data_IF_231518460631
#
_entry.id   IF_231518460631
#
_cell.length_a   1.000
_cell.length_b   1.000
_cell.length_c   1.000
_cell.angle_alpha   90.00
_cell.angle_beta   90.00
_cell.angle_gamma   90.00
#
_symmetry.space_group_name_H-M   'P 1'
#
loop_
_entity.id
_entity.type
_entity.pdbx_description
1 polymer ?
#
# COMPACT_ATOMS: atom_id res chain seq x y z
N UNK A 1 -6.05 -23.53 11.33
CA UNK A 1 -6.90 -23.22 10.14
C UNK A 1 -6.67 -24.21 9.43
N UNK A 2 -7.53 -24.31 8.19
CA UNK A 2 -7.02 -25.72 7.45
C UNK A 2 -6.23 -24.90 6.37
N UNK A 3 -5.70 -25.90 5.69
CA UNK A 3 -5.19 -25.77 4.36
C UNK A 3 -5.34 -24.70 3.04
N UNK A 4 -6.58 -24.21 3.22
CA UNK A 4 -6.95 -23.34 1.98
C UNK A 4 -6.68 -22.03 2.87
N UNK A 5 -5.78 -21.71 2.67
CA UNK A 5 -4.82 -20.05 3.14
C UNK A 5 -5.78 -18.99 2.03
N UNK A 6 -6.62 -19.08 1.70
CA UNK A 6 -7.23 -17.76 0.71
C UNK A 6 -8.08 -17.08 1.61
N UNK A 7 -8.26 -15.70 1.63
CA UNK A 7 -8.95 -14.79 2.36
C UNK A 7 -10.34 -15.25 2.01
N UNK A 8 -11.05 -15.16 3.13
CA UNK A 8 -12.64 -15.25 2.56
C UNK A 8 -13.18 -14.15 2.30
N UNK A 9 -14.78 -14.18 1.22
CA UNK A 9 -15.64 -13.27 0.95
C UNK A 9 -15.52 -11.80 2.25
N UNK A 10 -15.63 -12.65 3.48
CA UNK A 10 -15.96 -11.50 4.54
C UNK A 10 -14.55 -10.67 4.75
N UNK A 11 -13.73 -11.40 5.00
CA UNK A 11 -12.39 -11.22 5.23
C UNK A 11 -11.87 -10.07 4.04
N UNK A 12 -11.92 -9.91 2.58
CA UNK A 12 -11.86 -9.31 1.93
C UNK A 12 -12.89 -8.14 1.81
N UNK A 13 -13.60 -8.49 2.19
CA UNK A 13 -15.05 -6.79 2.44
C UNK A 13 -14.54 -6.46 3.81
N UNK A 14 -13.82 -7.12 4.34
CA UNK A 14 -13.44 -5.81 5.92
C UNK A 14 -11.84 -5.16 5.58
N UNK A 15 -11.34 -5.95 4.58
CA UNK A 15 -10.46 -5.22 4.35
C UNK A 15 -10.41 -3.46 3.18
N UNK A 16 -11.92 -4.09 2.80
CA UNK A 16 -11.89 -3.23 1.34
C UNK A 16 -12.96 -2.36 2.29
N UNK A 17 -13.16 -2.40 3.50
CA UNK A 17 -13.91 -1.24 4.58
C UNK A 17 -12.96 -0.64 5.10
N UNK A 18 -12.03 -1.54 5.29
CA UNK A 18 -10.46 -0.87 5.65
C UNK A 18 -10.12 0.41 4.91
N UNK A 19 -9.96 0.28 3.49
CA UNK A 19 -9.28 0.94 2.16
C UNK A 19 -10.03 2.01 2.26
N UNK A 20 -11.28 2.06 2.32
CA UNK A 20 -12.78 2.84 2.57
C UNK A 20 -12.09 3.95 3.40
N UNK A 21 -11.87 3.66 4.87
CA UNK A 21 -11.43 4.73 5.79
C UNK A 21 -10.17 5.43 5.42
N UNK A 22 -9.47 4.20 5.08
CA UNK A 22 -7.84 4.50 4.38
C UNK A 22 -7.62 5.69 3.39
N UNK A 23 -8.86 6.58 2.82
CA UNK A 23 -8.67 7.43 2.09
C UNK A 23 -8.65 8.69 2.82
N UNK A 24 -8.46 8.83 3.95
CA UNK A 24 -8.32 10.02 5.03
C UNK A 24 -6.86 10.25 4.66
N UNK A 25 -6.72 11.68 4.56
CA UNK A 25 -4.95 12.22 4.80
C UNK A 25 -4.33 11.83 5.63
N UNK A 26 -3.13 11.13 5.05
CA UNK A 26 -2.19 10.48 6.74
C UNK A 26 -2.29 8.87 7.07
N UNK A 27 -3.46 8.29 6.62
CA UNK A 27 -3.90 7.35 7.23
C UNK A 27 -3.48 6.20 5.87
N UNK A 28 -2.60 5.33 6.41
CA UNK A 28 -1.71 4.67 5.24
C UNK A 28 -2.86 3.42 4.79
N UNK A 29 -2.88 3.41 3.56
CA UNK A 29 -3.94 2.17 3.02
C UNK A 29 -3.68 1.29 3.21
N UNK A 30 -2.51 0.84 2.74
CA UNK A 30 -2.10 -0.96 3.05
C UNK A 30 -1.78 -1.18 4.65
N UNK A 31 -1.05 0.04 4.99
CA UNK A 31 -1.40 -0.35 6.65
C UNK A 31 -2.41 -1.04 6.91
N UNK A 32 -3.83 -0.30 7.19
CA UNK A 32 -4.99 -0.29 7.29
C UNK A 32 -5.40 -1.66 7.15
N UNK A 33 -5.58 -1.95 5.49
CA UNK A 33 -5.62 -2.89 4.98
C UNK A 33 -4.90 -4.61 5.80
N UNK A 34 -3.91 -4.27 5.57
CA UNK A 34 -2.93 -5.34 6.12
C UNK A 34 -3.43 -5.49 7.72
N UNK A 35 -3.54 -4.62 8.54
CA UNK A 35 -3.68 -4.68 10.07
C UNK A 35 -5.56 -5.42 9.75
N UNK A 36 -5.98 -4.82 9.12
CA UNK A 36 -7.54 -5.54 9.22
C UNK A 36 -7.36 -6.84 8.46
N UNK A 37 -6.47 -7.25 7.92
CA UNK A 37 -6.81 -8.58 7.57
C UNK A 37 -6.29 -9.46 8.54
N UNK A 38 -5.09 -8.96 9.73
CA UNK A 38 -4.61 -10.10 10.13
C UNK A 38 -5.43 -10.24 11.14
N UNK A 39 -6.38 -8.81 12.04
CA UNK A 39 -6.99 -8.71 12.65
C UNK A 39 -8.25 -9.85 12.93
N UNK A 40 -8.53 -10.21 11.41
CA UNK A 40 -9.73 -11.28 10.93
C UNK A 40 -8.91 -12.76 10.95
N UNK A 41 -7.19 -13.04 11.08
CA UNK A 41 -6.80 -14.05 10.95
C UNK A 41 -6.03 -14.60 9.85
N UNK A 42 -6.37 -13.43 8.99
CA UNK A 42 -5.62 -13.79 7.54
C UNK A 42 -4.08 -14.05 7.65
N UNK A 43 -3.23 -14.80 7.19
CA UNK A 43 -2.02 -14.81 7.36
C UNK A 43 -1.47 -13.50 6.52
N UNK A 44 -0.07 -12.97 7.22
CA UNK A 44 0.19 -11.43 6.62
C UNK A 44 0.62 -11.61 5.61
N UNK A 45 1.29 -12.88 4.93
CA UNK A 45 1.52 -12.75 3.44
C UNK A 45 -0.10 -12.24 2.60
N UNK A 46 -0.90 -13.12 3.02
CA UNK A 46 -2.13 -12.98 2.11
C UNK A 46 -2.73 -11.72 2.35
N UNK A 47 -2.52 -11.18 3.85
CA UNK A 47 -3.45 -9.99 3.83
C UNK A 47 -2.77 -9.26 2.86
N UNK A 48 -1.16 -9.10 3.00
CA UNK A 48 -0.44 -8.19 2.00
C UNK A 48 -0.90 -8.44 0.41
N UNK A 49 -0.94 -9.67 0.42
CA UNK A 49 -1.24 -10.13 -1.57
C UNK A 49 -2.60 -9.38 -1.95
N UNK A 50 -3.41 -9.62 -0.81
CA UNK A 50 -4.88 -8.98 -1.47
C UNK A 50 -4.93 -7.69 -1.36
N UNK A 51 -3.96 -6.87 -0.15
CA UNK A 51 -4.01 -5.23 0.50
C UNK A 51 -3.49 -4.82 -1.34
N UNK A 52 -2.57 -5.72 -2.22
CA UNK A 52 -1.58 -5.27 -2.90
C UNK A 52 -2.43 -5.11 -4.73
N UNK A 53 -3.16 -6.45 -4.29
CA UNK A 53 -4.54 -6.41 -5.28
C UNK A 53 -5.72 -5.70 -5.51
N UNK A 54 -5.77 -4.84 -3.97
CA UNK A 54 -6.91 -4.33 -4.21
C UNK A 54 -6.15 -2.56 -4.54
N UNK A 55 -4.87 -2.79 -4.42
CA UNK A 55 -4.26 -1.18 -5.00
C UNK A 55 -4.66 -0.58 -6.00
N UNK A 56 -4.42 -2.09 -6.95
CA UNK A 56 -4.43 -2.26 -8.48
C UNK A 56 -5.28 -1.17 -9.28
N UNK A 57 -6.88 -1.71 -9.23
CA UNK A 57 -7.99 -0.64 -9.47
C UNK A 57 -7.70 0.91 -9.00
N UNK A 58 -7.76 0.95 -7.77
CA UNK A 58 -7.66 2.04 -6.89
C UNK A 58 -6.62 3.14 -7.67
N UNK A 59 -5.42 2.80 -7.41
CA UNK A 59 -4.43 3.44 -8.14
C UNK A 59 -4.33 3.78 -9.93
N UNK A 60 -4.98 2.98 -10.19
CA UNK A 60 -5.22 3.08 -11.87
C UNK A 60 -6.53 3.94 -12.03
N UNK A 61 -7.72 3.58 -11.19
CA UNK A 61 -8.48 4.83 -11.36
C UNK A 61 -7.92 6.04 -11.16
N UNK A 62 -7.04 6.47 -10.00
CA UNK A 62 -6.55 7.49 -9.57
C UNK A 62 -5.52 8.30 -10.92
N UNK A 63 -4.73 7.16 -11.32
CA UNK A 63 -3.67 7.18 -12.74
C UNK A 63 -4.31 7.99 -13.85
N UNK A 64 -5.67 7.42 -14.04
CA UNK A 64 -6.58 8.08 -15.35
C UNK A 64 -7.40 9.10 -15.11
N UNK A 65 -7.49 9.40 -13.68
CA UNK A 65 -8.17 10.73 -14.02
C UNK A 65 -6.94 11.65 -13.77
N UNK A 66 -5.98 11.84 -13.08
CA UNK A 66 -4.70 13.01 -13.11
C UNK A 66 -4.31 12.60 -14.30
N UNK A 67 -4.29 11.57 -15.66
CA UNK A 67 -3.64 12.10 -16.82
C UNK A 67 -4.68 13.06 -17.66
N UNK A 68 -5.89 12.19 -17.11
CA UNK A 68 -7.31 13.09 -18.02
C UNK A 68 -6.77 14.92 -17.53
N UNK A 69 -6.66 14.87 -16.30
CA UNK A 69 -6.26 16.78 -16.12
C UNK A 69 -4.87 17.02 -16.92
N UNK A 70 -3.97 16.36 -16.67
CA UNK A 70 -3.02 16.52 -17.46
C UNK A 70 -3.03 16.88 -18.87
N UNK A 71 -4.00 16.27 -19.48
CA UNK A 71 -3.99 16.54 -20.80
C UNK A 71 -5.04 17.68 -20.86
N UNK A 72 -5.83 17.90 -19.86
CA UNK A 72 -6.15 19.01 -20.27
C UNK A 72 -5.72 20.33 -20.32
N UNK A 73 -4.90 20.57 -18.72
CA UNK A 73 -4.41 21.69 -18.44
C UNK A 73 -3.12 21.83 -18.75
N UNK A 74 -2.76 20.81 -19.34
CA UNK A 74 -0.67 20.69 -19.95
C UNK A 74 -0.17 20.17 -18.78
N UNK A 75 1.01 19.53 -18.91
CA UNK A 75 2.19 18.88 -18.32
C UNK A 75 3.11 20.27 -17.56
N UNK A 76 2.29 21.49 -17.20
CA UNK A 76 2.83 22.31 -16.68
C UNK A 76 4.39 22.70 -16.75
N UNK A 77 5.08 22.43 -18.31
CA UNK A 77 6.34 22.91 -18.46
C UNK A 77 6.98 21.66 -18.22
N UNK A 78 6.74 20.26 -17.74
CA UNK A 78 8.38 19.18 -17.48
C UNK A 78 7.71 18.37 -18.93
N UNK A 79 8.85 18.05 -19.27
CA UNK A 79 8.59 17.34 -20.12
C UNK A 79 8.88 15.80 -20.13
N UNK A 80 8.14 15.01 -21.06
CA UNK A 80 7.30 13.95 -21.25
C UNK A 80 8.51 12.55 -20.47
N UNK A 81 9.77 13.09 -21.14
CA UNK A 81 11.04 12.53 -21.09
C UNK A 81 11.25 12.34 -19.20
N UNK A 82 11.07 13.65 -18.72
CA UNK A 82 11.37 13.29 -16.74
C UNK A 82 10.30 12.76 -16.57
N UNK A 83 8.90 12.63 -16.87
CA UNK A 83 7.83 11.68 -16.72
C UNK A 83 7.62 10.93 -16.53
N UNK A 84 8.30 10.03 -17.35
CA UNK A 84 8.96 8.68 -17.78
C UNK A 84 9.62 8.20 -17.02
N UNK A 85 11.25 8.96 -17.23
CA UNK A 85 11.84 8.93 -16.30
C UNK A 85 11.99 8.67 -14.95
N UNK A 86 10.99 9.52 -14.09
CA UNK A 86 10.29 9.44 -13.28
C UNK A 86 9.34 8.00 -12.91
N UNK A 87 8.38 7.77 -13.79
CA UNK A 87 7.92 6.78 -13.40
C UNK A 87 8.48 5.32 -13.68
N UNK A 88 9.56 5.35 -14.60
CA UNK A 88 10.65 4.22 -14.46
C UNK A 88 11.40 3.68 -13.44
N UNK A 89 11.75 4.54 -12.63
CA UNK A 89 12.44 4.88 -11.66
C UNK A 89 11.76 4.91 -10.30
N UNK A 90 10.22 5.06 -10.26
CA UNK A 90 9.53 4.87 -9.02
C UNK A 90 9.20 3.21 -9.07
N UNK A 91 8.93 2.70 -10.37
CA UNK A 91 8.09 1.56 -10.49
C UNK A 91 9.32 0.32 -10.07
N UNK A 92 10.89 0.64 -10.57
CA UNK A 92 11.99 0.41 -10.45
C UNK A 92 12.27 -0.25 -8.14
N UNK A 93 12.03 1.23 -8.10
CA UNK A 93 12.38 1.02 -6.41
C UNK A 93 11.07 0.61 -5.63
N UNK A 94 9.90 0.71 -6.61
CA UNK A 94 8.64 -0.31 -6.04
C UNK A 94 8.56 -1.73 -6.01
N UNK A 95 9.10 -2.00 -6.93
CA UNK A 95 9.14 -3.32 -7.18
C UNK A 95 10.26 -4.26 -5.99
N UNK A 96 11.07 -3.52 -5.83
CA UNK A 96 12.81 -3.75 -4.74
C UNK A 96 11.62 -3.99 -3.20
N UNK A 97 11.10 -2.49 -3.62
CA UNK A 97 10.31 -2.25 -1.95
C UNK A 97 9.52 -3.79 -1.45
N UNK A 98 8.86 -3.73 -2.51
CA UNK A 98 7.59 -4.68 -2.66
C UNK A 98 8.25 -6.21 -2.25
N UNK A 99 8.91 -6.83 -3.23
CA UNK A 99 9.88 -8.17 -3.18
C UNK A 99 10.44 -7.87 -1.31
N UNK A 100 11.10 -6.70 -0.89
CA UNK A 100 11.56 -6.93 0.25
C UNK A 100 10.59 -6.88 1.61
N UNK A 101 9.40 -6.41 1.08
CA UNK A 101 8.44 -6.66 2.22
C UNK A 101 7.92 -7.59 2.35
N UNK A 102 7.82 -8.76 1.19
CA UNK A 102 7.10 -9.94 1.46
C UNK A 102 8.06 -11.17 1.84
N UNK A 103 9.37 -10.64 1.76
CA UNK A 103 10.36 -11.66 2.10
C UNK A 103 10.22 -11.45 3.91
N UNK A 104 10.65 -9.79 4.16
CA UNK A 104 10.50 -9.99 5.74
C UNK A 104 8.81 -10.34 6.34
N UNK A 105 7.93 -10.59 5.59
CA UNK A 105 6.48 -11.21 6.08
C UNK A 105 6.89 -12.42 6.59
N UNK A 106 7.29 -12.94 5.44
CA UNK A 106 7.51 -14.86 5.20
C UNK A 106 8.41 -14.42 6.31
N UNK A 107 9.28 -14.33 6.44
CA UNK A 107 10.43 -14.53 7.80
C UNK A 107 9.52 -14.22 9.28
N UNK A 108 8.50 -13.71 9.26
CA UNK A 108 7.67 -13.38 10.61
C UNK A 108 8.50 -12.05 11.58
N UNK A 109 9.27 -11.58 10.74
CA UNK A 109 10.21 -10.22 11.57
C UNK A 109 9.02 -8.71 11.64
N UNK A 110 8.20 -8.96 11.58
CA UNK A 110 7.33 -7.49 11.23
C UNK A 110 7.17 -7.02 12.91
N UNK A 111 6.91 -8.02 13.55
CA UNK A 111 7.36 -6.92 15.21
C UNK A 111 8.60 -6.25 15.38
N UNK A 112 9.72 -6.36 14.57
CA UNK A 112 10.56 -5.07 14.25
C UNK A 112 10.02 -3.75 13.86
N UNK A 113 9.37 -4.20 12.54
CA UNK A 113 9.38 -2.98 11.98
C UNK A 113 7.84 -1.94 12.53
N UNK A 114 6.98 -2.93 13.34
CA UNK A 114 6.07 -2.09 14.19
C UNK A 114 6.64 -1.49 14.91
N UNK A 115 8.03 -2.11 16.12
CA UNK A 115 8.94 -1.19 16.55
C UNK A 115 9.65 -0.48 15.93
N UNK A 116 10.23 0.12 15.14
CA UNK A 116 10.66 0.83 14.17
C UNK A 116 9.81 2.41 14.14
N UNK A 117 8.32 1.57 13.53
CA UNK A 117 7.42 3.07 13.13
C UNK A 117 6.92 3.69 14.51
N UNK A 118 6.69 2.57 15.71
CA UNK A 118 6.58 3.38 16.93
C UNK A 118 7.62 4.32 17.12
N UNK A 119 8.80 3.98 17.56
CA UNK A 119 9.95 5.16 17.73
C UNK A 119 9.61 6.07 16.50
N UNK A 120 9.49 6.23 15.71
CA UNK A 120 9.88 7.34 14.24
C UNK A 120 8.56 8.29 14.97
N UNK A 121 7.49 7.69 14.99
CA UNK A 121 5.78 8.50 15.23
C UNK A 121 5.89 8.99 16.74
N UNK A 122 6.43 8.54 17.64
CA UNK A 122 7.09 9.15 19.15
C UNK A 122 7.76 10.67 19.09
N UNK A 123 9.55 10.02 18.17
CA UNK A 123 9.68 11.17 17.62
C UNK A 123 9.60 12.30 16.79
N UNK A 124 8.36 11.69 15.99
CA UNK A 124 7.82 13.31 15.20
C UNK A 124 7.31 13.97 15.99
N UNK A 125 6.63 13.27 16.87
CA UNK A 125 5.56 14.08 17.46
C UNK A 125 6.18 15.08 18.60
N UNK A 126 7.48 14.61 19.30
CA UNK A 126 7.98 15.39 19.95
C UNK A 126 8.84 16.14 19.32
N UNK A 127 8.97 16.29 17.54
CA UNK A 127 10.09 17.15 17.39
C UNK A 127 9.02 18.16 16.46
N UNK A 128 7.30 17.82 16.35
CA UNK A 128 6.76 18.58 15.93
C UNK A 128 5.86 19.93 16.68
#
# INVERSE_FOLDING_TARGET
>A
RPPDDRPRLVEAFGMGCAQAVAIWPGVSRSGSTISAGLLMGVRAEQAARLSFLMSIPAISGAAILELAAALDEGFGGISSGLVLGAAAVAALVGFAALRTLLLVLRKGSFRYFAAYCAALGVTALFLA
#
